data_IF_418863165604
#
_entry.id   IF_418863165604
#
_cell.length_a   1.000
_cell.length_b   1.000
_cell.length_c   1.000
_cell.angle_alpha   90.00
_cell.angle_beta   90.00
_cell.angle_gamma   90.00
#
_symmetry.space_group_name_H-M   'P 1'
#
loop_
_entity.id
_entity.type
_entity.pdbx_description
1 polymer ?
#
# COMPACT_ATOMS: atom_id res chain seq x y z
N UNK A 1 9.44 0.41 37.88
CA UNK A 1 8.96 0.71 36.42
C UNK A 1 9.19 -0.33 35.39
N UNK A 2 7.88 -0.83 35.05
CA UNK A 2 8.16 -2.44 34.51
C UNK A 2 8.43 -1.80 33.02
N UNK A 3 9.29 -2.48 31.97
CA UNK A 3 10.27 -1.99 30.66
C UNK A 3 8.74 -3.22 30.41
N UNK A 4 8.43 -2.65 28.98
CA UNK A 4 7.18 -3.12 28.06
C UNK A 4 8.41 -3.75 27.05
N UNK A 5 9.43 -5.01 27.72
CA UNK A 5 9.96 -5.81 26.91
C UNK A 5 9.40 -6.81 26.41
N UNK A 6 9.22 -7.05 25.09
CA UNK A 6 8.63 -7.95 24.69
C UNK A 6 9.22 -9.46 24.31
N UNK A 7 9.30 -10.04 24.05
CA UNK A 7 10.24 -11.60 23.06
C UNK A 7 9.75 -11.25 21.83
N UNK A 8 10.61 -11.11 20.47
CA UNK A 8 10.22 -11.63 19.40
C UNK A 8 9.66 -12.77 19.28
N UNK A 9 8.39 -13.26 18.54
CA UNK A 9 7.64 -14.48 18.17
C UNK A 9 8.83 -15.39 17.46
N UNK A 10 8.68 -16.28 17.38
CA UNK A 10 9.91 -17.40 16.59
C UNK A 10 9.78 -17.58 15.00
N UNK A 11 8.98 -16.97 14.99
CA UNK A 11 7.25 -16.89 13.81
C UNK A 11 8.24 -16.47 12.99
N UNK A 12 8.79 -15.21 13.45
CA UNK A 12 9.54 -13.74 12.74
C UNK A 12 8.60 -12.58 12.96
N UNK A 13 7.37 -12.87 13.29
CA UNK A 13 6.36 -11.28 12.84
C UNK A 13 6.74 -10.78 13.78
N UNK A 14 6.44 -9.67 13.96
CA UNK A 14 6.27 -8.11 14.71
C UNK A 14 4.99 -7.70 14.92
N UNK A 15 4.79 -8.06 16.51
CA UNK A 15 3.59 -7.92 16.50
C UNK A 15 2.59 -6.48 16.39
N UNK A 16 3.75 -5.11 16.75
CA UNK A 16 3.01 -4.00 17.13
C UNK A 16 3.48 -3.49 15.51
N UNK A 17 4.31 -4.05 14.46
CA UNK A 17 4.36 -3.86 12.74
C UNK A 17 3.75 -5.11 12.14
N UNK A 18 2.75 -5.12 11.75
CA UNK A 18 2.40 -6.27 10.81
C UNK A 18 2.52 -6.23 9.45
N UNK A 19 3.19 -7.15 8.68
CA UNK A 19 3.42 -7.06 7.38
C UNK A 19 5.21 -7.31 7.99
N UNK A 20 5.79 -6.76 8.66
CA UNK A 20 7.09 -7.11 9.22
C UNK A 20 7.50 -8.05 9.76
N UNK A 21 8.75 -9.07 9.27
CA UNK A 21 9.33 -9.53 9.63
C UNK A 21 10.90 -9.55 10.42
N UNK A 22 11.31 -10.17 11.62
CA UNK A 22 12.15 -10.08 11.96
C UNK A 22 13.09 -10.94 11.18
N UNK A 23 14.51 -11.01 11.22
CA UNK A 23 15.95 -11.82 10.67
C UNK A 23 16.68 -11.69 11.79
N UNK A 24 17.34 -13.11 12.56
CA UNK A 24 18.50 -13.16 12.87
C UNK A 24 19.77 -12.69 12.38
N UNK A 25 20.36 -11.86 12.82
CA UNK A 25 21.36 -11.04 11.74
C UNK A 25 22.72 -11.36 12.36
N UNK A 26 23.31 -12.09 12.99
CA UNK A 26 24.33 -12.28 14.22
C UNK A 26 26.13 -12.15 13.41
N UNK A 27 26.86 -11.39 14.00
CA UNK A 27 28.09 -11.06 13.35
C UNK A 27 28.67 -9.80 14.26
N UNK A 28 28.12 -8.51 14.20
CA UNK A 28 28.44 -7.51 14.97
C UNK A 28 28.46 -8.17 16.27
N UNK A 29 26.87 -7.91 16.76
CA UNK A 29 26.22 -8.72 17.98
C UNK A 29 26.09 -9.91 17.98
N UNK A 30 25.59 -10.96 19.00
CA UNK A 30 24.71 -12.21 19.23
C UNK A 30 23.52 -12.00 19.16
N UNK A 31 23.16 -10.92 19.55
CA UNK A 31 21.37 -10.53 19.87
C UNK A 31 20.93 -9.90 18.71
N UNK A 32 21.94 -9.61 17.70
CA UNK A 32 21.37 -8.66 16.33
C UNK A 32 20.39 -9.53 15.51
N UNK A 33 19.12 -8.20 15.34
CA UNK A 33 18.31 -8.84 14.46
C UNK A 33 18.18 -7.25 13.02
N UNK A 34 17.98 -7.81 11.92
CA UNK A 34 17.12 -6.99 11.17
C UNK A 34 15.89 -6.93 10.79
N UNK A 35 15.28 -5.83 10.44
CA UNK A 35 13.61 -5.68 10.19
C UNK A 35 13.30 -5.92 8.84
N UNK A 36 12.48 -6.61 8.28
CA UNK A 36 12.61 -6.77 6.71
C UNK A 36 11.38 -6.72 6.28
N UNK A 37 10.91 -5.88 5.07
CA UNK A 37 9.44 -6.26 4.91
C UNK A 37 9.25 -6.28 2.99
N UNK A 38 8.23 -6.96 3.00
CA UNK A 38 7.97 -6.72 0.89
C UNK A 38 7.62 -5.14 0.53
N UNK A 39 8.38 -5.65 -0.49
CA UNK A 39 7.71 -4.23 -1.11
C UNK A 39 5.98 -4.40 -1.84
N UNK A 40 5.46 -3.42 -1.29
CA UNK A 40 4.20 -3.61 -1.72
C UNK A 40 3.52 -2.58 -2.33
N UNK A 41 2.47 -2.94 -3.28
CA UNK A 41 1.73 -1.77 -4.48
C UNK A 41 0.33 -1.40 -3.40
N UNK A 42 0.87 0.00 -3.39
CA UNK A 42 -0.31 0.33 -2.43
C UNK A 42 -1.70 0.71 -3.56
N UNK A 43 -2.82 1.29 -2.25
CA UNK A 43 -3.85 2.03 -3.48
C UNK A 43 -3.33 3.40 -3.29
N UNK A 44 -4.32 4.42 -4.07
CA UNK A 44 -4.62 5.40 -4.23
C UNK A 44 -4.58 6.07 -2.77
N UNK A 45 -4.12 7.30 -2.01
CA UNK A 45 -4.06 7.39 -1.06
C UNK A 45 -5.44 8.00 -0.23
N UNK A 46 -5.88 7.62 0.73
CA UNK A 46 -7.24 7.98 0.84
C UNK A 46 -7.37 9.16 1.51
N UNK A 47 -6.45 9.97 1.72
CA UNK A 47 -6.72 11.26 2.28
C UNK A 47 -7.35 12.12 1.02
N UNK A 48 -7.02 11.61 0.33
CA UNK A 48 -6.58 12.90 -1.04
C UNK A 48 -6.92 11.83 -2.60
N UNK A 49 -8.01 11.00 -2.43
CA UNK A 49 -8.22 10.22 -3.39
C UNK A 49 -9.89 11.16 -3.13
N UNK A 50 -10.35 12.14 -4.12
CA UNK A 50 -12.05 12.43 -4.44
C UNK A 50 -12.73 11.63 -5.19
N UNK A 51 -12.05 11.05 -6.12
CA UNK A 51 -12.48 10.42 -7.04
C UNK A 51 -12.45 8.78 -7.53
N UNK A 52 -13.06 8.01 -6.43
CA UNK A 52 -13.02 6.58 -6.45
C UNK A 52 -13.37 5.27 -7.31
N UNK A 53 -14.40 5.95 -8.23
CA UNK A 53 -14.13 5.07 -9.75
C UNK A 53 -13.38 5.62 -10.39
N UNK A 54 -12.83 7.14 -10.61
CA UNK A 54 -12.11 7.12 -11.45
C UNK A 54 -10.63 6.68 -11.07
N UNK A 55 -10.08 6.71 -10.07
CA UNK A 55 -9.12 6.31 -9.31
C UNK A 55 -8.98 4.42 -9.84
N UNK A 56 -10.47 3.83 -9.78
CA UNK A 56 -10.07 2.41 -10.09
C UNK A 56 -9.50 2.34 -11.20
N UNK A 57 -10.87 3.06 -12.26
CA UNK A 57 -10.53 2.89 -13.52
C UNK A 57 -9.12 3.53 -14.34
N UNK A 58 -8.38 4.17 -13.77
CA UNK A 58 -6.98 4.58 -13.64
C UNK A 58 -6.24 3.28 -13.17
N UNK A 59 -6.34 2.45 -12.37
CA UNK A 59 -5.33 1.46 -11.36
C UNK A 59 -5.40 0.01 -12.75
N UNK A 60 -7.02 -0.07 -13.44
CA UNK A 60 -7.44 -1.22 -14.37
C UNK A 60 -6.56 -0.66 -15.67
N UNK A 61 -6.81 0.46 -15.90
CA UNK A 61 -5.80 0.68 -17.03
C UNK A 61 -4.23 0.94 -16.89
N UNK A 62 -3.85 1.19 -15.68
CA UNK A 62 -2.40 0.61 -15.62
C UNK A 62 -1.91 -0.68 -15.43
N UNK A 63 -2.69 -1.93 -15.04
CA UNK A 63 -2.47 -2.78 -15.14
C UNK A 63 -2.90 -3.79 -16.60
N UNK A 64 -3.99 -2.73 -17.55
CA UNK A 64 -3.56 -3.53 -18.69
C UNK A 64 -2.56 -3.35 -19.67
N UNK A 65 -2.07 -2.63 -19.08
CA UNK A 65 -0.51 -2.16 -19.80
C UNK A 65 0.58 -3.04 -19.48
N UNK A 66 0.44 -4.43 -18.48
CA UNK A 66 1.07 -5.04 -18.56
C UNK A 66 2.69 -4.45 -18.41
N UNK A 67 2.99 -3.78 -17.35
CA UNK A 67 4.13 -2.84 -17.31
C UNK A 67 5.65 -3.75 -16.73
N UNK A 68 6.60 -3.36 -17.57
CA UNK A 68 7.82 -4.40 -16.65
C UNK A 68 8.00 -3.53 -15.42
N UNK A 69 8.04 -2.41 -15.53
CA UNK A 69 8.34 -1.33 -14.60
C UNK A 69 7.89 -0.43 -13.98
N UNK A 70 7.14 -0.06 -12.92
CA UNK A 70 7.02 1.25 -12.05
C UNK A 70 8.00 2.11 -11.81
N UNK A 71 7.95 3.21 -11.91
CA UNK A 71 8.77 4.47 -11.42
C UNK A 71 7.97 5.05 -10.60
N UNK A 72 7.04 5.09 -9.77
CA UNK A 72 6.41 5.90 -8.52
C UNK A 72 7.09 7.44 -7.84
N UNK A 73 6.24 8.26 -7.63
CA UNK A 73 6.88 9.74 -6.89
C UNK A 73 7.43 8.65 -5.39
N UNK A 74 6.85 7.87 -4.77
CA UNK A 74 7.34 7.55 -3.93
C UNK A 74 7.98 6.46 -3.98
N UNK A 75 8.49 5.27 -2.65
CA UNK A 75 9.53 4.18 -3.04
C UNK A 75 10.44 3.76 -3.70
N UNK A 76 10.77 2.51 -3.73
CA UNK A 76 11.76 1.33 -4.86
C UNK A 76 10.77 1.32 -5.49
N UNK A 77 11.46 1.47 -6.64
CA UNK A 77 10.64 0.93 -8.53
C UNK A 77 10.98 -0.65 -8.25
N UNK A 78 9.34 -0.81 -8.73
CA UNK A 78 9.13 -1.88 -8.71
C UNK A 78 8.51 -2.63 -10.40
N UNK A 79 8.99 -4.22 -9.89
CA UNK A 79 9.65 -4.84 -11.72
C UNK A 79 8.86 -6.50 -12.00
N UNK A 80 8.77 -6.27 -12.97
CA UNK A 80 8.41 -7.83 -13.39
C UNK A 80 7.02 -8.17 -13.25
N UNK A 81 6.77 -9.71 -12.94
CA UNK A 81 5.87 -10.35 -12.60
C UNK A 81 4.72 -9.80 -11.01
N UNK A 82 5.62 -9.72 -10.69
CA UNK A 82 5.58 -9.24 -9.10
C UNK A 82 4.73 -7.90 -8.94
N UNK A 83 4.60 -6.66 -9.93
CA UNK A 83 4.32 -5.53 -10.33
C UNK A 83 2.90 -5.80 -10.62
N UNK A 84 3.19 -6.66 -11.90
CA UNK A 84 1.98 -7.05 -12.78
C UNK A 84 0.51 -7.76 -11.97
N UNK A 85 1.30 -8.84 -11.34
CA UNK A 85 0.03 -9.66 -10.22
C UNK A 85 -0.36 -8.41 -9.52
N UNK A 86 0.55 -7.42 -8.92
CA UNK A 86 0.16 -6.55 -7.62
C UNK A 86 -1.42 -5.97 -8.25
N UNK A 87 -0.36 -5.01 -9.78
CA UNK A 87 -1.50 -4.54 -10.29
C UNK A 87 -2.90 -4.92 -10.43
N UNK A 88 -2.82 -6.32 -11.08
CA UNK A 88 -4.23 -7.11 -11.34
C UNK A 88 -4.82 -7.18 -9.90
N UNK A 89 -4.31 -7.47 -9.01
CA UNK A 89 -4.64 -7.53 -7.32
C UNK A 89 -5.82 -6.57 -7.38
N UNK A 90 -5.14 -5.24 -7.35
CA UNK A 90 -5.15 -4.31 -6.83
C UNK A 90 -6.45 -3.43 -7.82
N UNK A 91 -6.45 -3.60 -9.04
CA UNK A 91 -7.32 -4.15 -10.35
C UNK A 91 -8.86 -4.20 -9.98
N UNK A 92 -8.47 -5.74 -9.36
CA UNK A 92 -9.66 -7.02 -8.79
C UNK A 92 -10.21 -6.25 -7.51
N UNK A 93 -9.35 -5.97 -6.97
CA UNK A 93 -10.12 -6.24 -5.04
C UNK A 93 -10.11 -4.62 -4.43
N UNK A 94 -10.08 -3.78 -5.46
CA UNK A 94 -9.48 -2.59 -5.13
C UNK A 94 -11.21 -1.35 -4.13
N UNK A 95 -11.87 -2.19 -4.07
CA UNK A 95 -13.03 -1.37 -3.33
C UNK A 95 -13.06 -1.93 -2.30
N UNK A 96 -11.94 -3.32 -1.91
CA UNK A 96 -12.13 -3.59 -0.49
C UNK A 96 -10.91 -3.21 0.23
N UNK A 97 -10.26 -3.12 -1.01
CA UNK A 97 -8.20 -2.84 -0.50
C UNK A 97 -7.91 -1.53 -0.52
N UNK A 98 -8.27 -0.47 -1.69
CA UNK A 98 -8.10 0.82 -1.44
C UNK A 98 -9.40 2.03 -0.55
N UNK A 99 -10.90 1.43 -0.89
CA UNK A 99 -11.87 2.39 -0.59
C UNK A 99 -11.87 2.13 0.93
N UNK A 100 -11.49 3.62 1.82
CA UNK A 100 -12.24 3.42 3.53
C UNK A 100 -13.49 3.30 3.57
N UNK A 101 -13.67 2.13 4.54
CA UNK A 101 -15.09 2.25 5.30
C UNK A 101 -15.81 3.67 5.27
N UNK A 102 -15.56 4.63 5.53
CA UNK A 102 -15.86 6.21 5.68
C UNK A 102 -15.04 6.87 5.10
N UNK A 103 -15.61 8.14 4.45
CA UNK A 103 -15.03 9.25 4.17
C UNK A 103 -16.01 10.08 3.56
N UNK A 104 -15.75 11.15 3.54
CA UNK A 104 -16.35 12.71 2.62
C UNK A 104 -16.72 12.07 1.44
N UNK A 105 -15.38 11.14 0.65
CA UNK A 105 -16.16 10.97 -0.80
C UNK A 105 -16.43 9.87 -1.38
N UNK A 106 -16.62 8.91 -0.44
CA UNK A 106 -17.07 7.22 -0.08
C UNK A 106 -18.10 7.29 -0.78
N UNK A 107 -19.41 7.97 -0.47
CA UNK A 107 -20.81 8.03 -0.78
C UNK A 107 -21.08 8.67 -2.00
N UNK A 108 -20.38 10.05 -1.84
CA UNK A 108 -20.44 11.16 -2.45
C UNK A 108 -18.85 11.65 -3.26
N UNK A 109 -18.62 11.05 -4.54
CA UNK A 109 -17.31 11.00 -4.70
C UNK A 109 -17.20 12.92 -6.00
N UNK A 110 -16.69 13.71 -6.06
CA UNK A 110 -16.18 14.89 -6.35
C UNK A 110 -15.70 14.15 -7.54
N UNK A 111 -16.22 14.84 -8.63
CA UNK A 111 -16.14 14.19 -9.71
C UNK A 111 -14.91 15.44 -10.85
N UNK A 112 -14.62 15.02 -12.05
CA UNK A 112 -13.47 16.20 -12.48
C UNK A 112 -15.01 16.78 -13.65
N UNK A 113 -15.42 15.86 -13.83
CA UNK A 113 -16.61 15.72 -15.04
C UNK A 113 -17.91 16.59 -14.66
N UNK A 114 -18.37 16.75 -13.62
CA UNK A 114 -19.43 17.80 -13.05
C UNK A 114 -18.35 19.25 -12.22
N UNK A 115 -17.18 19.09 -12.01
CA UNK A 115 -16.83 19.89 -11.66
C UNK A 115 -16.30 20.25 -9.92
N UNK A 116 -16.69 19.13 -9.73
CA UNK A 116 -16.99 18.96 -8.20
C UNK A 116 -15.43 18.67 -7.53
N UNK A 117 -14.71 18.42 -8.15
CA UNK A 117 -13.01 18.10 -7.64
C UNK A 117 -12.63 19.55 -8.14
N UNK A 118 -13.08 20.35 -8.25
CA UNK A 118 -12.43 21.50 -7.93
C UNK A 118 -13.57 22.47 -7.80
N UNK A 119 -13.74 22.69 -6.18
CA UNK A 119 -14.75 23.68 -5.28
C UNK A 119 -13.97 24.95 -5.79
N UNK A 120 -14.57 26.11 -5.82
CA UNK A 120 -14.47 27.14 -6.10
C UNK A 120 -13.34 28.27 -4.15
N UNK A 121 -12.62 28.48 -4.40
CA UNK A 121 -11.80 28.71 -3.18
C UNK A 121 -12.39 29.86 -2.42
#
# INVERSE_FOLDING_TARGET
MNAGLNILPEDGTVPPMPGWRWIHAPGHSVGQVALWREAELHGPPMNFTVDWPAAHASVKALAALEPERAITGHGRPLEGAGLRDALHALARDFEEVAVPKHGRYVGAPATAEDGTAYPAP
#
